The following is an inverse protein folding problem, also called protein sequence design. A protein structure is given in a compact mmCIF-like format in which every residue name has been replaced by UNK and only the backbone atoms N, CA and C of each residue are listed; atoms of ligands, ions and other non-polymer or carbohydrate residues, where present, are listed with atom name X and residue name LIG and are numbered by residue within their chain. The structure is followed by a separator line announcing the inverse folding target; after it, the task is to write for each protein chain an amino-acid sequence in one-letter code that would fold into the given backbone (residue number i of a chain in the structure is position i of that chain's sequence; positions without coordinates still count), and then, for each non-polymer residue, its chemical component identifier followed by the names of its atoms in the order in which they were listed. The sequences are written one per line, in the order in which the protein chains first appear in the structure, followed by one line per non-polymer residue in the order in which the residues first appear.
data_IF_743291665465
#
_entry.id   IF_743291665465
#
_cell.length_a   1.000
_cell.length_b   1.000
_cell.length_c   1.000
_cell.angle_alpha   90.00
_cell.angle_beta   90.00
_cell.angle_gamma   90.00
#
_symmetry.space_group_name_H-M   'P 1'
#
loop_
_entity.id
_entity.type
_entity.pdbx_description
1 polymer ?
#
# COMPACT_ATOMS: atom_id res chain seq x y z
N UNK A 1 14.01 -1.17 52.28
CA UNK A 1 14.90 -2.06 51.90
C UNK A 1 15.17 -1.65 50.21
N UNK A 2 15.96 -0.52 50.25
CA UNK A 2 16.27 -0.02 48.40
C UNK A 2 16.97 -0.72 47.92
N UNK A 3 16.48 -1.07 46.45
CA UNK A 3 17.11 -1.40 45.48
C UNK A 3 17.64 -0.31 44.44
N UNK A 4 18.71 0.19 44.66
CA UNK A 4 19.34 0.58 43.50
C UNK A 4 19.82 0.38 42.38
N UNK A 5 19.31 0.28 40.89
CA UNK A 5 19.56 -0.29 39.99
C UNK A 5 20.36 1.17 39.03
N UNK A 6 21.09 1.47 39.39
CA UNK A 6 21.78 2.59 38.34
C UNK A 6 23.36 1.30 38.47
N UNK A 7 23.86 1.45 37.21
CA UNK A 7 25.08 0.89 36.64
C UNK A 7 24.68 -0.15 35.47
N UNK A 8 24.33 0.27 34.29
CA UNK A 8 24.91 -0.60 33.26
C UNK A 8 25.23 0.03 32.00
N UNK A 9 26.36 0.69 31.68
CA UNK A 9 26.55 1.14 30.36
C UNK A 9 28.33 0.73 31.18
N UNK A 10 29.09 0.16 29.90
CA UNK A 10 29.46 0.37 28.80
C UNK A 10 29.42 -0.28 27.12
N UNK A 11 29.70 -0.25 26.27
CA UNK A 11 30.75 0.05 25.62
C UNK A 11 30.62 0.15 23.90
N UNK A 12 31.38 1.35 23.28
CA UNK A 12 31.52 1.81 22.21
C UNK A 12 32.75 0.99 21.53
N UNK A 13 32.49 1.08 20.39
CA UNK A 13 33.65 1.57 19.17
C UNK A 13 33.94 0.14 18.35
N UNK A 14 34.00 0.25 16.95
CA UNK A 14 34.83 -0.18 16.16
C UNK A 14 34.19 -0.08 14.70
N UNK A 15 34.02 0.23 14.09
CA UNK A 15 35.10 1.16 13.08
C UNK A 15 35.62 0.09 12.30
N UNK A 16 35.42 -0.48 11.12
CA UNK A 16 35.59 -1.12 9.80
C UNK A 16 35.85 -0.28 8.46
N UNK A 17 36.24 1.02 7.83
CA UNK A 17 36.41 1.81 6.97
C UNK A 17 36.45 1.22 5.89
N UNK A 18 36.66 1.66 4.64
CA UNK A 18 37.16 1.73 3.46
C UNK A 18 37.37 0.89 2.72
N UNK A 19 36.29 1.43 1.27
CA UNK A 19 37.28 0.79 0.08
C UNK A 19 37.70 -0.13 -0.89
N UNK A 20 37.05 -0.50 -1.81
CA UNK A 20 37.68 -0.85 -3.42
C UNK A 20 36.51 -0.62 -4.42
N UNK A 21 36.80 0.38 -5.26
CA UNK A 21 37.75 0.36 -6.35
C UNK A 21 36.72 -0.06 -7.91
N UNK A 22 35.83 1.48 -8.55
CA UNK A 22 36.33 1.63 -10.07
C UNK A 22 37.74 1.71 -10.31
N UNK A 23 38.06 2.27 -11.46
CA UNK A 23 37.75 1.63 -12.78
C UNK A 23 38.66 0.91 -13.67
N UNK A 24 38.59 0.24 -14.96
CA UNK A 24 39.10 0.36 -16.14
C UNK A 24 38.70 0.60 -17.51
N UNK A 25 38.24 1.23 -18.16
CA UNK A 25 38.16 1.11 -19.62
C UNK A 25 39.09 0.42 -20.80
N UNK A 26 39.03 -1.14 -21.84
CA UNK A 26 39.41 -1.16 -22.42
C UNK A 26 38.81 -1.16 -23.93
N UNK A 27 40.10 -0.07 -24.41
CA UNK A 27 39.61 0.38 -26.15
C UNK A 27 40.53 -0.73 -26.77
N UNK A 28 39.68 -0.92 -28.09
CA UNK A 28 40.61 -2.03 -28.68
C UNK A 28 39.79 -1.87 -30.27
N UNK A 29 41.28 -1.21 -31.19
CA UNK A 29 41.78 -0.75 -32.72
C UNK A 29 41.16 -1.17 -33.12
N UNK A 30 41.00 -0.07 -34.46
CA UNK A 30 40.68 -0.38 -35.95
C UNK A 30 41.05 -1.35 -37.03
N UNK A 31 40.78 -1.68 -37.62
CA UNK A 31 41.15 -2.38 -38.67
C UNK A 31 40.19 -2.32 -39.94
N UNK A 32 40.63 -2.01 -41.34
CA UNK A 32 40.00 -1.56 -42.83
C UNK A 32 39.47 -2.37 -43.62
N UNK A 33 38.59 -1.64 -44.60
CA UNK A 33 37.81 -2.85 -45.11
C UNK A 33 36.96 -2.17 -46.51
N UNK A 34 38.03 -1.31 -47.38
CA UNK A 34 37.05 -1.22 -48.47
C UNK A 34 36.51 -2.01 -49.29
N UNK A 35 35.39 -2.36 -49.74
CA UNK A 35 34.81 -2.93 -50.81
C UNK A 35 33.68 -2.20 -51.21
N UNK A 36 33.94 -1.38 -52.36
CA UNK A 36 32.89 -0.69 -53.16
C UNK A 36 32.16 -2.29 -53.77
N UNK A 37 31.36 -1.99 -53.37
CA UNK A 37 30.12 -2.41 -54.23
C UNK A 37 28.86 -1.88 -54.88
N UNK A 38 29.04 -1.24 -55.92
CA UNK A 38 28.10 -0.65 -56.60
C UNK A 38 26.43 -0.94 -56.09
N UNK A 39 26.02 -0.29 -54.97
CA UNK A 39 24.91 -0.22 -54.90
C UNK A 39 23.64 0.22 -56.11
N UNK A 40 22.78 -1.01 -56.90
CA UNK A 40 21.69 -0.07 -57.40
C UNK A 40 20.85 0.15 -56.95
N UNK A 41 20.35 1.46 -57.18
CA UNK A 41 19.64 2.34 -56.71
C UNK A 41 18.35 1.80 -56.31
N UNK A 42 18.12 1.79 -55.01
CA UNK A 42 16.94 1.28 -54.34
C UNK A 42 15.50 2.51 -54.30
N UNK A 43 14.45 2.18 -55.01
CA UNK A 43 13.30 2.72 -55.69
C UNK A 43 12.99 3.71 -54.27
N UNK A 44 12.98 5.12 -54.50
CA UNK A 44 12.38 6.15 -53.50
C UNK A 44 11.32 5.66 -52.78
N UNK A 45 11.99 5.58 -51.60
CA UNK A 45 10.86 5.16 -50.79
C UNK A 45 9.51 6.19 -50.37
N UNK A 46 8.81 6.05 -50.08
CA UNK A 46 7.21 6.87 -50.20
C UNK A 46 7.24 7.56 -49.35
N UNK A 47 7.38 9.19 -49.25
CA UNK A 47 7.09 9.90 -48.04
C UNK A 47 6.66 9.33 -46.93
N UNK A 48 7.27 9.32 -45.57
CA UNK A 48 6.58 8.86 -44.88
C UNK A 48 5.41 9.93 -44.35
N UNK A 49 4.11 9.89 -44.36
CA UNK A 49 3.01 10.85 -43.60
C UNK A 49 3.61 11.31 -42.40
N UNK A 50 3.98 11.98 -41.28
CA UNK A 50 4.11 12.18 -40.61
C UNK A 50 2.73 12.26 -39.89
N UNK A 51 2.24 11.49 -39.36
CA UNK A 51 1.08 11.04 -38.28
C UNK A 51 1.48 12.23 -37.00
N UNK A 52 1.24 13.05 -36.75
CA UNK A 52 0.99 14.06 -35.27
C UNK A 52 1.26 13.38 -34.61
N UNK A 53 2.18 12.76 -33.09
CA UNK A 53 2.16 12.07 -32.22
C UNK A 53 0.79 12.50 -30.98
N UNK A 54 -0.46 11.76 -30.67
CA UNK A 54 -1.59 12.15 -30.35
C UNK A 54 -0.79 12.87 -28.34
N UNK A 55 -1.66 14.16 -28.41
CA UNK A 55 -1.20 14.83 -27.31
C UNK A 55 -1.11 13.87 -26.32
N UNK A 56 0.19 13.55 -24.86
CA UNK A 56 0.03 13.27 -23.96
C UNK A 56 -1.14 12.89 -23.17
N UNK A 57 -1.43 12.15 -22.69
CA UNK A 57 -2.56 11.32 -21.55
C UNK A 57 -2.62 12.69 -20.36
N UNK A 58 -3.83 13.62 -19.68
CA UNK A 58 -3.69 13.65 -18.39
C UNK A 58 -2.98 13.05 -17.61
N UNK A 59 -2.47 13.74 -16.41
CA UNK A 59 -1.71 13.21 -15.17
C UNK A 59 -3.20 12.97 -14.52
N UNK A 60 -2.92 11.60 -13.51
CA UNK A 60 -3.89 10.94 -12.69
C UNK A 60 -3.93 12.29 -11.62
N UNK A 61 -5.69 12.13 -11.31
CA UNK A 61 -5.55 12.89 -9.93
C UNK A 61 -4.82 12.79 -8.97
N UNK A 62 -4.52 13.88 -7.88
CA UNK A 62 -3.99 13.73 -6.57
C UNK A 62 -4.47 14.72 -5.79
N UNK A 63 -4.91 14.68 -4.58
CA UNK A 63 -4.95 15.40 -3.30
C UNK A 63 -4.51 16.36 -3.06
N UNK A 64 -5.17 17.36 -3.40
CA UNK A 64 -4.53 18.86 -2.86
C UNK A 64 -3.82 18.95 -1.62
N UNK A 65 -2.97 19.33 -0.77
CA UNK A 65 -2.11 19.35 0.47
C UNK A 65 -3.47 20.00 1.49
N UNK A 66 -3.84 19.36 2.71
CA UNK A 66 -4.75 19.68 3.45
C UNK A 66 -5.19 18.90 4.97
N UNK A 67 -5.67 18.37 5.28
CA UNK A 67 -5.84 17.49 6.32
C UNK A 67 -4.74 16.21 5.95
N UNK A 68 -4.07 15.92 7.20
CA UNK A 68 -3.58 14.37 7.72
C UNK A 68 -4.48 13.29 6.79
N UNK A 69 -3.98 12.67 5.89
CA UNK A 69 -4.55 11.21 5.85
C UNK A 69 -4.15 9.98 6.20
N UNK A 70 -3.45 10.19 6.76
CA UNK A 70 -2.52 8.91 7.58
C UNK A 70 -1.69 9.36 8.79
N UNK A 71 -1.31 7.93 9.59
CA UNK A 71 -1.02 8.67 11.01
C UNK A 71 0.23 7.21 10.80
N UNK A 72 0.88 7.80 11.92
CA UNK A 72 1.97 6.27 11.82
C UNK A 72 2.19 5.94 12.86
N UNK A 73 2.05 4.40 13.68
CA UNK A 73 2.48 4.02 14.66
C UNK A 73 3.42 3.36 15.05
N UNK A 74 4.61 3.60 15.73
CA UNK A 74 5.38 2.50 16.04
C UNK A 74 4.96 1.32 17.32
N UNK A 75 5.61 0.37 16.46
CA UNK A 75 5.10 -0.85 17.26
C UNK A 75 5.81 -1.15 18.76
N UNK A 76 5.48 -1.17 19.95
CA UNK A 76 6.50 -1.45 20.67
C UNK A 76 6.51 -2.92 20.82
N UNK A 77 5.99 -3.78 20.53
CA UNK A 77 6.50 -5.24 20.31
C UNK A 77 6.32 -5.66 18.90
N UNK A 78 7.21 -5.69 17.62
CA UNK A 78 7.25 -5.83 16.47
C UNK A 78 6.95 -6.95 16.02
N UNK A 79 6.11 -7.31 15.37
CA UNK A 79 5.76 -8.38 14.74
C UNK A 79 6.41 -8.93 13.68
N UNK A 80 6.76 -10.22 13.19
CA UNK A 80 7.02 -11.31 12.57
C UNK A 80 6.23 -12.01 11.70
N UNK A 81 6.36 -11.37 10.32
CA UNK A 81 5.56 -12.46 9.28
C UNK A 81 6.21 -12.60 8.12
N UNK A 82 5.86 -13.88 7.44
CA UNK A 82 6.75 -14.42 5.99
C UNK A 82 8.12 -13.89 6.09
N UNK A 83 8.54 -13.63 7.06
CA UNK A 83 10.09 -12.98 6.68
C UNK A 83 10.29 -11.57 6.62
N UNK A 84 9.31 -11.00 6.83
CA UNK A 84 9.21 -9.81 7.38
C UNK A 84 8.82 -9.30 8.85
N UNK A 85 9.68 -7.99 9.34
CA UNK A 85 9.31 -7.28 10.57
C UNK A 85 8.63 -6.40 10.35
N UNK A 86 7.58 -5.81 10.94
CA UNK A 86 6.82 -4.77 11.21
C UNK A 86 6.75 -4.12 12.40
N UNK A 87 7.51 -2.96 12.44
CA UNK A 87 7.64 -2.24 13.47
C UNK A 87 6.91 -1.32 13.40
N UNK A 88 6.50 -0.86 12.26
CA UNK A 88 5.61 0.38 12.28
C UNK A 88 4.00 0.09 11.66
N UNK A 89 3.50 0.50 11.94
CA UNK A 89 1.91 0.63 10.77
C UNK A 89 1.71 1.98 10.43
N UNK A 90 1.16 2.04 9.68
CA UNK A 90 0.44 3.10 9.17
C UNK A 90 -1.35 3.01 8.77
N UNK A 91 -1.80 3.78 9.50
CA UNK A 91 -3.21 3.93 9.08
C UNK A 91 -3.79 4.99 8.16
N UNK A 92 -4.10 4.53 7.29
CA UNK A 92 -4.56 5.42 6.14
C UNK A 92 -6.07 5.65 5.68
N UNK A 93 -6.42 6.74 5.44
CA UNK A 93 -7.77 7.01 5.26
C UNK A 93 -7.83 6.46 3.41
N UNK A 94 -8.81 5.66 3.10
CA UNK A 94 -9.03 4.99 2.14
C UNK A 94 -9.46 5.57 1.17
N UNK A 95 -8.85 5.92 -0.13
CA UNK A 95 -9.68 6.47 -1.51
C UNK A 95 -11.42 5.70 -1.85
N UNK A 96 -12.23 6.90 -2.43
CA UNK A 96 -13.10 6.38 -3.52
C UNK A 96 -13.49 5.02 -4.03
N UNK A 97 -11.91 4.74 -4.25
CA UNK A 97 -12.21 3.45 -5.34
C UNK A 97 -11.98 2.41 -4.39
N UNK A 98 -10.81 2.60 -3.21
CA UNK A 98 -10.55 1.64 -2.58
C UNK A 98 -11.93 1.01 -1.55
N UNK A 99 -12.85 2.15 -1.45
CA UNK A 99 -13.66 1.42 -0.39
C UNK A 99 -14.57 0.72 -1.47
N UNK A 100 -15.04 1.33 -2.88
CA UNK A 100 -15.48 0.81 -3.87
C UNK A 100 -15.59 -0.77 -3.85
N UNK A 101 -13.80 -1.01 -4.32
CA UNK A 101 -13.50 -2.54 -4.74
C UNK A 101 -13.95 -3.49 -3.40
N UNK A 102 -13.45 -3.05 -1.50
CA UNK A 102 -13.93 -3.49 -0.38
C UNK A 102 -15.22 -3.85 -0.89
N UNK A 103 -16.20 -2.90 -0.75
CA UNK A 103 -17.77 -3.26 -1.07
C UNK A 103 -18.17 -4.04 -2.03
N UNK A 104 -17.61 -4.41 -3.13
CA UNK A 104 -17.29 -5.40 -4.43
C UNK A 104 -17.17 -6.50 -4.02
N UNK A 105 -15.83 -6.68 -3.40
CA UNK A 105 -15.42 -8.08 -2.98
C UNK A 105 -16.26 -8.57 -1.69
N UNK A 106 -17.27 -7.55 -0.96
CA UNK A 106 -17.60 -7.97 0.10
C UNK A 106 -19.54 -8.78 -0.77
N UNK A 107 -19.61 -8.13 -1.64
CA UNK A 107 -20.76 -8.57 -2.10
C UNK A 107 -20.42 -9.51 -2.74
N UNK A 108 -19.48 -10.05 -3.39
CA UNK A 108 -18.92 -11.19 -4.24
C UNK A 108 -18.64 -12.14 -2.71
N UNK A 109 -18.95 -11.97 -1.64
CA UNK A 109 -18.62 -13.08 -0.48
C UNK A 109 -17.62 -13.06 0.26
N UNK A 110 -16.50 -12.49 -0.68
CA UNK A 110 -14.90 -12.27 0.37
C UNK A 110 -14.88 -11.63 1.17
N UNK A 111 -13.98 -12.29 2.45
CA UNK A 111 -13.76 -11.31 3.64
C UNK A 111 -12.69 -10.74 3.89
N UNK A 112 -12.33 -9.73 3.09
CA UNK A 112 -11.26 -8.66 2.97
C UNK A 112 -11.01 -7.88 4.15
N UNK A 113 -9.84 -7.60 4.71
CA UNK A 113 -9.69 -6.76 5.57
C UNK A 113 -9.71 -5.33 4.75
N UNK A 114 -10.46 -4.71 5.87
CA UNK A 114 -10.36 -2.98 5.98
C UNK A 114 -9.53 -2.45 5.21
N UNK A 115 -9.38 -1.90 4.07
CA UNK A 115 -7.94 -1.13 3.15
C UNK A 115 -7.41 0.05 3.82
N UNK A 116 -7.00 -0.08 4.93
CA UNK A 116 -6.62 1.17 5.82
C UNK A 116 -5.09 0.89 6.88
N UNK A 117 -4.86 -0.26 6.62
CA UNK A 117 -3.38 -0.63 6.88
C UNK A 117 -2.65 -0.66 6.57
N UNK A 118 -1.19 -0.17 6.37
CA UNK A 118 -0.24 -0.26 5.20
C UNK A 118 0.98 -0.18 5.72
N UNK A 119 1.83 -1.07 5.35
CA UNK A 119 3.41 -0.21 5.99
C UNK A 119 4.17 1.24 5.47
N UNK A 120 4.89 1.89 6.19
CA UNK A 120 5.82 3.07 5.99
C UNK A 120 5.39 3.28 4.09
N UNK A 121 6.48 2.31 3.73
CA UNK A 121 6.26 1.98 2.18
C UNK A 121 4.51 2.14 1.61
N UNK A 122 3.91 1.76 2.17
CA UNK A 122 2.37 1.73 1.24
C UNK A 122 2.15 0.73 1.05
N UNK A 123 2.75 -0.58 1.37
CA UNK A 123 2.19 -1.86 1.23
C UNK A 123 0.87 -1.95 1.98
N UNK A 124 -0.10 -3.00 1.49
CA UNK A 124 -1.50 -3.39 2.44
C UNK A 124 -0.67 -4.13 3.76
N UNK A 125 -0.96 -4.16 4.85
CA UNK A 125 -0.94 -5.02 5.99
C UNK A 125 -1.42 -6.16 6.16
N UNK A 126 -0.89 -7.31 5.89
CA UNK A 126 -1.98 -8.64 6.09
C UNK A 126 -2.48 -8.45 7.37
N UNK A 127 -3.92 -9.60 7.20
CA UNK A 127 -4.92 -9.10 8.19
C UNK A 127 -3.98 -10.29 9.72
N UNK A 128 -3.30 -11.09 9.08
CA UNK A 128 -2.82 -12.07 10.60
C UNK A 128 -1.47 -11.02 11.25
N UNK A 129 -1.10 -10.52 10.71
CA UNK A 129 0.21 -9.53 11.65
C UNK A 129 -0.91 -8.16 12.26
N UNK A 130 -2.50 -8.25 11.67
CA UNK A 130 -2.92 -6.77 12.93
C UNK A 130 -3.94 -7.56 13.74
N UNK A 131 -4.27 -9.14 13.67
CA UNK A 131 -4.51 -10.32 14.99
C UNK A 131 -3.62 -10.37 15.69
N UNK A 132 -2.23 -10.46 15.31
CA UNK A 132 -1.21 -10.62 15.99
C UNK A 132 -0.82 -9.36 16.93
N UNK A 133 -1.29 -8.49 16.54
CA UNK A 133 -0.47 -7.22 17.20
C UNK A 133 -1.23 -7.69 18.98
N UNK A 134 0.59 -7.25 19.86
CA UNK A 134 -0.04 -7.11 21.37
C UNK A 134 -1.05 -6.38 21.74
N UNK A 135 -1.70 -6.57 23.05
CA UNK A 135 -2.67 -6.10 23.06
C UNK A 135 -3.50 -4.04 23.55
N UNK A 136 -1.83 -3.68 23.82
CA UNK A 136 -1.47 -2.52 24.01
C UNK A 136 -1.14 -1.75 22.75
N UNK A 137 -0.54 -2.38 22.03
CA UNK A 137 -0.30 -2.06 20.54
C UNK A 137 -1.68 -2.14 19.58
N UNK A 138 -2.74 -3.10 19.93
CA UNK A 138 -3.89 -3.08 19.36
C UNK A 138 -4.99 -1.80 20.12
N UNK A 139 -4.77 -2.08 21.11
CA UNK A 139 -6.05 -0.88 21.94
C UNK A 139 -5.58 0.49 21.06
N UNK A 140 -4.36 0.56 21.03
CA UNK A 140 -3.52 2.32 20.25
C UNK A 140 -3.82 2.36 18.94
N UNK A 141 -3.54 1.49 18.24
CA UNK A 141 -3.70 1.47 17.09
C UNK A 141 -5.46 1.50 16.60
N UNK A 142 -6.27 0.39 17.16
CA UNK A 142 -7.73 0.30 16.73
C UNK A 142 -8.47 1.51 17.47
N UNK A 143 -7.93 2.30 19.00
CA UNK A 143 -8.51 3.14 18.90
C UNK A 143 -8.64 4.33 18.04
N UNK A 144 -7.41 4.87 17.42
CA UNK A 144 -7.72 5.78 15.77
C UNK A 144 -8.18 5.17 14.61
N UNK A 145 -8.75 4.00 14.42
CA UNK A 145 -9.27 3.34 13.18
C UNK A 145 -10.25 3.92 12.65
N UNK A 146 -11.41 4.89 13.61
CA UNK A 146 -12.69 5.44 13.17
C UNK A 146 -12.30 6.74 12.52
N UNK A 147 -11.05 7.33 13.22
CA UNK A 147 -10.48 8.77 12.34
C UNK A 147 -10.17 8.42 11.37
N UNK A 148 -9.67 7.45 10.24
CA UNK A 148 -9.69 7.13 8.97
C UNK A 148 -10.51 6.90 8.38
N UNK A 149 -11.50 6.25 9.03
CA UNK A 149 -12.71 5.56 8.35
C UNK A 149 -13.58 6.98 7.54
N UNK A 150 -14.09 6.59 5.86
CA UNK A 150 -14.67 7.22 5.30
C UNK A 150 -16.02 7.21 6.09
N UNK A 151 -16.77 8.19 5.92
CA UNK A 151 -18.12 8.56 6.65
C UNK A 151 -19.36 7.30 6.21
N UNK A 152 -18.78 7.01 5.17
CA UNK A 152 -19.67 5.74 4.39
C UNK A 152 -19.68 4.17 4.88
N UNK A 153 -18.27 4.25 5.42
CA UNK A 153 -17.70 3.26 6.25
C UNK A 153 -18.22 3.24 7.61
N UNK A 154 -17.92 4.26 8.27
CA UNK A 154 -18.33 4.57 9.49
C UNK A 154 -19.92 4.37 9.73
N UNK A 155 -21.01 4.83 8.74
CA UNK A 155 -22.11 4.45 8.70
C UNK A 155 -22.06 2.82 8.87
N UNK A 156 -21.45 2.02 8.28
CA UNK A 156 -21.64 0.75 7.55
C UNK A 156 -21.49 -0.43 9.09
N UNK A 157 -20.53 0.21 9.95
CA UNK A 157 -19.76 -0.34 10.86
C UNK A 157 -20.60 0.48 12.39
N UNK A 158 -21.47 1.35 12.44
CA UNK A 158 -22.16 1.90 13.35
C UNK A 158 -23.64 0.70 13.17
N UNK A 159 -23.98 0.77 11.82
CA UNK A 159 -24.82 -0.22 11.86
C UNK A 159 -25.16 -1.47 11.84
N UNK A 160 -23.80 -2.49 11.82
CA UNK A 160 -23.30 -3.40 12.03
C UNK A 160 -22.82 -3.72 14.01
N UNK A 161 -22.84 -2.48 14.27
CA UNK A 161 -22.82 -2.60 16.23
C UNK A 161 -24.03 -2.42 17.11
N UNK A 162 -24.82 -2.08 15.90
CA UNK A 162 -26.55 -1.55 16.95
C UNK A 162 -27.13 -3.29 16.97
N UNK A 163 -27.32 -3.68 18.06
CA UNK A 163 -28.14 -4.68 18.24
C UNK A 163 -29.30 -4.74 17.90
N UNK A 164 -29.88 -3.78 17.85
CA UNK A 164 -31.16 -3.50 17.69
C UNK A 164 -31.15 -3.19 16.02
N UNK A 165 -30.67 -2.83 14.97
CA UNK A 165 -30.68 -2.83 14.00
C UNK A 165 -31.90 -4.20 13.07
N UNK A 166 -33.23 -3.91 13.26
CA UNK A 166 -34.14 -5.32 12.58
C UNK A 166 -33.25 -5.36 11.11
N UNK A 167 -32.67 -6.91 10.90
CA UNK A 167 -32.79 -7.39 9.50
C UNK A 167 -33.80 -7.32 9.10
N UNK A 168 -32.84 -6.85 7.47
CA UNK A 168 -34.13 -6.57 6.38
C UNK A 168 -34.94 -8.11 5.95
N UNK A 169 -35.76 -8.66 7.20
CA UNK A 169 -36.58 -9.96 6.94
C UNK A 169 -37.33 -9.92 5.95
N UNK A 170 -37.03 -10.62 4.69
CA UNK A 170 -38.00 -10.79 3.86
C UNK A 170 -38.74 -11.80 3.98
N UNK A 171 -40.03 -11.19 5.25
CA UNK A 171 -41.36 -12.14 5.92
C UNK A 171 -42.21 -11.81 4.53
N UNK A 172 -42.49 -12.88 4.06
CA UNK A 172 -43.92 -12.52 2.87
C UNK A 172 -44.90 -12.64 4.16
N UNK A 173 -45.84 -11.13 4.52
CA UNK A 173 -47.01 -11.19 5.16
C UNK A 173 -47.88 -12.15 4.62
N UNK A 174 -48.18 -13.53 4.89
CA UNK A 174 -49.19 -13.55 4.54
C UNK A 174 -50.48 -12.91 4.85
N UNK A 175 -51.37 -12.69 4.51
CA UNK A 175 -52.92 -12.41 4.56
C UNK A 175 -53.75 -13.34 5.33
N UNK A 176 -53.79 -13.73 6.48
CA UNK A 176 -55.01 -14.15 7.56
C UNK A 176 -56.12 -14.10 6.68
N UNK A 177 -56.70 -15.02 6.01
CA UNK A 177 -57.87 -15.03 5.70
C UNK A 177 -58.73 -15.81 6.58
N UNK A 178 -59.33 -15.37 7.58
CA UNK A 178 -60.86 -16.10 8.57
C UNK A 178 -61.91 -15.90 7.74
N UNK A 179 -62.11 -17.30 7.68
CA UNK A 179 -63.84 -18.19 7.46
C UNK A 179 -63.46 -19.16 7.98
#
# INVERSE_FOLDING_TARGET
MSHDFSQYEPASKAEAAAARAAPVPAATAPAPGRRKRARKAPPAAPAQVVVPAPPPAPAPPVFAPGRARSAEFVLDWPVVYDGATYTVLVLRRPSAAEVGAYFEALADGARLPLPVFFTPEGDPVPHAVVDALDPDDDDRVMGRLLDFLPDRLLRAVRVASDPSSPLPDGAPTAPTSST
#
